data_IF_584236952708
#
_entry.id   IF_584236952708
#
_cell.length_a   1.000
_cell.length_b   1.000
_cell.length_c   1.000
_cell.angle_alpha   90.00
_cell.angle_beta   90.00
_cell.angle_gamma   90.00
#
_symmetry.space_group_name_H-M   'P 1'
#
loop_
_entity.id
_entity.type
_entity.pdbx_description
1 polymer ?
#
# COMPACT_ATOMS: atom_id res chain seq x y z
N UNK A 1 -12.48 -2.17 -16.18
CA UNK A 1 -11.22 -1.61 -17.19
C UNK A 1 -11.19 -2.19 -18.77
N UNK A 2 -11.82 -3.06 -19.16
CA UNK A 2 -12.01 -2.76 -20.98
C UNK A 2 -12.28 -1.77 -21.30
N UNK A 3 -14.02 -1.20 -20.59
CA UNK A 3 -14.59 0.01 -21.23
C UNK A 3 -14.34 1.83 -20.78
N UNK A 4 -13.24 1.35 -19.30
CA UNK A 4 -12.76 2.30 -19.36
C UNK A 4 -11.38 2.76 -20.27
N UNK A 5 -10.73 1.83 -20.96
CA UNK A 5 -9.34 2.10 -21.37
C UNK A 5 -8.02 2.00 -20.62
N UNK A 6 -8.44 1.63 -19.42
CA UNK A 6 -7.45 1.33 -18.32
C UNK A 6 -6.12 -0.12 -18.96
N UNK A 7 -4.77 0.24 -19.42
CA UNK A 7 -4.27 -0.45 -19.80
C UNK A 7 -3.93 -1.22 -18.64
N UNK A 8 -4.30 -3.12 -18.83
CA UNK A 8 -4.13 -3.91 -18.08
C UNK A 8 -3.19 -5.14 -18.84
N UNK A 9 -2.28 -5.85 -17.60
CA UNK A 9 -2.04 -6.78 -17.91
C UNK A 9 -2.08 -8.16 -17.09
N UNK A 10 -2.81 -9.22 -18.01
CA UNK A 10 -2.99 -10.52 -17.10
C UNK A 10 -1.86 -11.62 -16.87
N UNK A 11 -1.95 -12.02 -15.27
CA UNK A 11 -0.65 -12.94 -15.06
C UNK A 11 -0.59 -12.79 -13.94
N UNK A 12 0.46 -13.65 -13.20
CA UNK A 12 0.66 -13.67 -11.61
C UNK A 12 1.88 -12.21 -11.38
N UNK A 13 1.13 -11.20 -10.79
CA UNK A 13 2.45 -9.91 -10.24
C UNK A 13 3.91 -10.36 -9.84
N UNK A 14 4.08 -11.52 -9.51
CA UNK A 14 5.57 -11.22 -8.99
C UNK A 14 6.23 -11.74 -10.20
N UNK A 15 5.00 -11.93 -11.24
CA UNK A 15 6.71 -12.39 -12.79
C UNK A 15 7.35 -10.99 -13.01
N UNK A 16 8.75 -11.42 -13.62
CA UNK A 16 9.42 -10.44 -13.71
C UNK A 16 8.95 -9.85 -15.06
N UNK A 17 8.74 -10.62 -15.97
CA UNK A 17 8.42 -9.41 -17.49
C UNK A 17 6.88 -9.57 -17.57
N UNK A 18 6.16 -9.58 -16.54
CA UNK A 18 5.38 -8.83 -16.28
C UNK A 18 5.76 -7.41 -15.65
N UNK A 19 6.53 -7.40 -14.36
CA UNK A 19 6.67 -6.29 -13.48
C UNK A 19 7.52 -5.31 -14.56
N UNK A 20 8.27 -5.91 -15.13
CA UNK A 20 9.29 -4.72 -16.72
C UNK A 20 8.27 -4.34 -17.54
N UNK A 21 6.89 -4.83 -18.31
CA UNK A 21 6.27 -4.63 -18.82
C UNK A 21 5.64 -3.57 -18.58
N UNK A 22 4.76 -3.61 -16.75
CA UNK A 22 4.47 -2.64 -16.20
C UNK A 22 5.07 -1.57 -15.90
N UNK A 23 6.07 -1.83 -15.66
CA UNK A 23 7.60 -0.56 -15.22
C UNK A 23 8.19 -0.47 -16.30
N UNK A 24 7.51 0.85 -17.26
CA UNK A 24 8.03 1.44 -18.56
C UNK A 24 8.85 2.08 -18.00
N UNK A 25 9.98 1.89 -17.50
CA UNK A 25 11.21 2.52 -16.78
C UNK A 25 10.54 4.46 -15.97
N UNK A 26 9.59 4.60 -15.82
CA UNK A 26 8.80 6.13 -15.51
C UNK A 26 7.74 5.49 -14.37
N UNK A 27 7.29 4.70 -14.00
CA UNK A 27 6.87 4.44 -13.13
C UNK A 27 7.11 5.06 -11.74
N UNK A 28 6.49 6.17 -10.92
CA UNK A 28 6.81 6.85 -9.68
C UNK A 28 6.80 5.90 -8.84
N UNK A 29 5.37 4.82 -9.04
CA UNK A 29 5.13 4.39 -7.80
C UNK A 29 4.27 3.49 -7.70
N UNK A 30 3.91 2.49 -7.50
CA UNK A 30 3.10 0.80 -7.31
C UNK A 30 2.20 0.67 -6.23
N UNK A 31 0.97 0.51 -6.02
CA UNK A 31 0.15 -0.07 -5.14
C UNK A 31 0.32 -2.07 -5.14
N UNK A 32 0.95 -2.60 -4.31
CA UNK A 32 0.20 -3.76 -4.14
C UNK A 32 -0.72 -4.15 -3.20
N UNK A 33 -1.92 -4.80 -3.72
CA UNK A 33 -3.24 -5.26 -2.83
C UNK A 33 -3.84 -6.92 -3.16
N UNK A 34 -2.38 -7.70 -3.46
CA UNK A 34 -2.85 -8.93 -3.25
C UNK A 34 -3.56 -9.71 -1.82
N UNK A 35 -4.46 -10.64 -1.79
CA UNK A 35 -4.87 -11.24 -0.60
C UNK A 35 -3.93 -12.12 -0.13
N UNK A 36 -2.76 -12.44 -0.34
CA UNK A 36 -1.90 -13.52 -0.73
C UNK A 36 -0.72 -12.89 -0.32
N UNK A 37 -0.28 -12.87 0.91
CA UNK A 37 1.05 -12.77 1.67
C UNK A 37 2.62 -12.88 1.48
N UNK A 38 2.20 -14.21 0.81
CA UNK A 38 3.69 -14.69 0.04
C UNK A 38 3.56 -14.54 -1.36
N UNK A 39 2.82 -14.04 -2.17
CA UNK A 39 2.49 -12.86 -3.18
C UNK A 39 2.75 -11.91 -2.86
N UNK A 40 2.14 -10.89 -2.04
CA UNK A 40 2.37 -9.67 -1.75
C UNK A 40 3.92 -9.36 -1.59
N UNK A 41 4.44 -10.40 -0.63
CA UNK A 41 5.83 -10.09 -0.27
C UNK A 41 7.37 -10.32 -1.92
N UNK A 42 6.57 -11.30 -2.38
CA UNK A 42 7.45 -11.71 -3.45
C UNK A 42 7.47 -10.75 -4.53
N UNK A 43 6.27 -9.97 -5.08
CA UNK A 43 5.47 -8.92 -5.42
C UNK A 43 6.74 -7.68 -5.30
N UNK A 44 6.58 -7.32 -4.18
CA UNK A 44 7.68 -6.16 -3.39
C UNK A 44 8.80 -6.37 -3.77
N UNK A 45 9.54 -7.61 -3.18
CA UNK A 45 11.13 -7.97 -3.07
C UNK A 45 11.48 -7.86 -5.07
N UNK A 46 10.63 -8.24 -5.83
CA UNK A 46 10.79 -8.66 -7.19
C UNK A 46 10.68 -6.86 -7.76
N UNK A 47 9.86 -5.92 -7.40
CA UNK A 47 9.19 -4.64 -7.88
C UNK A 47 10.49 -3.91 -7.86
N UNK A 48 11.27 -3.98 -6.36
CA UNK A 48 12.16 -3.46 -5.93
C UNK A 48 13.63 -3.50 -6.30
N UNK A 49 14.09 -4.75 -6.56
CA UNK A 49 15.08 -5.49 -8.02
C UNK A 49 14.72 -5.21 -9.29
N UNK A 50 13.79 -4.82 -9.81
CA UNK A 50 13.90 -4.15 -10.84
C UNK A 50 13.80 -2.63 -11.18
N UNK A 51 13.60 -2.06 -9.72
CA UNK A 51 13.15 -0.58 -10.04
C UNK A 51 13.39 -0.06 -8.05
N UNK A 52 14.74 -0.10 -7.66
CA UNK A 52 14.85 0.42 -6.41
C UNK A 52 14.34 1.45 -5.54
N UNK A 53 14.25 2.44 -6.93
CA UNK A 53 14.05 3.45 -6.14
C UNK A 53 12.08 3.61 -6.31
N UNK A 54 11.70 3.04 -6.43
CA UNK A 54 10.18 2.83 -6.80
C UNK A 54 9.72 3.37 -5.14
N UNK A 55 8.22 4.08 -5.23
CA UNK A 55 7.50 4.31 -3.95
C UNK A 55 6.61 3.10 -3.90
N UNK A 56 6.45 2.22 -3.26
CA UNK A 56 5.81 1.21 -2.86
C UNK A 56 4.95 1.19 -1.70
N UNK A 57 3.23 1.12 -1.70
CA UNK A 57 2.77 0.69 -0.94
C UNK A 57 2.10 -0.39 -1.10
N UNK A 58 2.09 -1.26 0.26
CA UNK A 58 1.71 -2.38 0.48
C UNK A 58 0.21 -2.18 0.98
N UNK A 59 -0.87 -3.05 0.92
CA UNK A 59 -1.90 -3.73 1.52
C UNK A 59 -1.98 -4.89 2.25
N UNK A 60 -1.82 -4.69 3.55
CA UNK A 60 -1.84 -5.98 4.74
C UNK A 60 -3.33 -6.11 5.18
N UNK A 61 -3.71 -7.30 5.48
CA UNK A 61 -4.62 -7.69 6.42
C UNK A 61 -4.31 -8.17 7.91
N UNK A 62 -3.24 -8.50 7.89
CA UNK A 62 -2.31 -9.40 8.69
C UNK A 62 -1.12 -8.40 9.96
N UNK A 63 -1.58 -8.12 10.83
CA UNK A 63 -0.72 -7.16 12.01
C UNK A 63 0.68 -7.80 11.79
N UNK A 64 0.60 -9.30 11.74
CA UNK A 64 2.26 -9.34 12.15
C UNK A 64 3.00 -8.98 10.85
N UNK A 65 2.45 -8.54 9.45
CA UNK A 65 3.46 -8.55 8.62
C UNK A 65 3.82 -7.26 7.98
N UNK A 66 3.26 -6.21 9.04
CA UNK A 66 3.62 -4.46 9.10
C UNK A 66 5.04 -4.77 9.13
N UNK A 67 5.56 -5.08 10.39
CA UNK A 67 7.37 -4.67 10.04
C UNK A 67 7.89 -5.07 8.93
N UNK A 68 7.39 -6.63 8.98
CA UNK A 68 8.15 -7.61 7.85
C UNK A 68 8.16 -7.03 6.68
N UNK A 69 7.25 -6.06 6.08
CA UNK A 69 7.12 -5.71 4.49
C UNK A 69 7.44 -4.62 4.54
N UNK A 70 7.79 -3.58 5.51
CA UNK A 70 8.75 -2.49 6.19
C UNK A 70 10.04 -2.85 5.71
N UNK A 71 10.75 -3.78 6.53
CA UNK A 71 11.54 -4.14 6.20
C UNK A 71 12.30 -4.91 5.01
N UNK A 72 11.34 -5.19 4.29
CA UNK A 72 11.30 -5.84 2.70
C UNK A 72 11.43 -4.61 1.99
N UNK A 73 11.06 -3.35 2.46
CA UNK A 73 11.73 -1.56 1.45
C UNK A 73 10.32 -1.37 1.47
N UNK A 74 9.02 -1.46 1.34
CA UNK A 74 7.50 -1.27 1.26
C UNK A 74 8.12 0.38 2.23
N UNK A 75 7.42 1.10 1.00
CA UNK A 75 7.32 2.76 1.50
C UNK A 75 6.49 3.20 2.67
N UNK A 76 5.28 2.31 2.52
CA UNK A 76 4.27 2.87 3.30
C UNK A 76 3.02 0.98 3.34
N UNK A 77 2.37 0.97 4.66
CA UNK A 77 1.83 -0.36 4.95
C UNK A 77 0.90 -0.14 5.08
N UNK A 78 -0.23 -0.26 4.51
CA UNK A 78 -1.62 0.48 4.75
C UNK A 78 -2.35 -1.04 5.49
N UNK A 79 -3.08 -0.98 6.65
CA UNK A 79 -4.32 -2.18 6.81
C UNK A 79 -5.46 -1.37 6.84
N UNK A 80 -6.49 -1.57 5.60
CA UNK A 80 -7.88 -1.19 6.17
C UNK A 80 -8.78 -0.97 6.94
N UNK A 81 -8.63 -2.04 7.87
CA UNK A 81 -9.37 -2.29 8.71
C UNK A 81 -8.92 -1.28 10.17
N UNK A 82 -7.75 -0.44 10.07
CA UNK A 82 -7.36 0.42 10.88
C UNK A 82 -7.64 1.59 10.33
N UNK A 83 -7.44 2.24 9.13
CA UNK A 83 -7.85 3.31 8.68
C UNK A 83 -9.56 3.67 8.36
N UNK A 84 -10.50 2.25 8.29
CA UNK A 84 -12.01 2.50 8.41
C UNK A 84 -12.00 2.88 9.56
N UNK A 85 -11.68 2.19 11.01
CA UNK A 85 -11.90 2.44 12.29
C UNK A 85 -11.62 3.71 12.59
N UNK A 86 -10.31 4.15 12.43
CA UNK A 86 -10.08 5.61 12.73
C UNK A 86 -11.11 6.87 11.67
N UNK A 87 -11.05 6.39 10.67
CA UNK A 87 -12.19 7.16 9.79
C UNK A 87 -13.43 7.26 10.70
N UNK A 88 -14.16 6.31 11.17
CA UNK A 88 -15.49 5.95 11.56
C UNK A 88 -15.27 6.49 13.04
N UNK A 89 -14.30 6.59 13.69
CA UNK A 89 -14.27 7.82 15.16
C UNK A 89 -14.28 8.62 15.09
N UNK A 90 -13.46 9.50 14.19
CA UNK A 90 -13.57 10.95 13.61
C UNK A 90 -14.69 11.16 12.86
N UNK A 91 -15.65 10.47 12.70
CA UNK A 91 -16.78 11.18 12.13
C UNK A 91 -18.13 10.57 13.32
N UNK A 92 -17.99 9.90 13.84
CA UNK A 92 -18.42 9.73 15.29
C UNK A 92 -18.28 11.16 16.08
N UNK A 93 -17.15 11.40 16.42
CA UNK A 93 -16.60 12.47 17.25
C UNK A 93 -16.98 13.93 16.48
N UNK A 94 -16.96 13.74 15.04
CA UNK A 94 -17.61 15.37 14.63
C UNK A 94 -18.86 15.60 14.41
N UNK A 95 -20.07 14.29 14.87
CA UNK A 95 -21.30 14.05 15.29
C UNK A 95 -21.78 14.36 16.61
N UNK A 96 -20.73 14.33 17.74
CA UNK A 96 -21.04 14.91 18.80
C UNK A 96 -20.76 15.98 19.15
N UNK A 97 -19.97 17.03 18.40
CA UNK A 97 -20.00 18.27 18.61
C UNK A 97 -19.15 18.81 19.62
N UNK A 98 -17.91 17.57 19.92
CA UNK A 98 -16.88 18.22 20.53
C UNK A 98 -15.88 18.83 19.46
N UNK A 99 -15.38 19.93 19.95
CA UNK A 99 -15.01 21.40 18.95
C UNK A 99 -13.54 20.42 18.65
N UNK A 100 -13.42 20.93 16.94
CA UNK A 100 -12.61 20.41 16.25
C UNK A 100 -11.09 20.48 17.05
N UNK A 101 -10.22 19.72 17.08
CA UNK A 101 -8.89 20.30 17.35
C UNK A 101 -8.49 18.40 17.53
N UNK A 102 -7.33 18.06 17.39
CA UNK A 102 -6.35 16.97 17.24
C UNK A 102 -7.01 15.50 17.13
N UNK A 103 -7.08 15.12 15.56
CA UNK A 103 -7.13 14.04 14.99
C UNK A 103 -5.92 13.77 14.18
N UNK A 104 -5.37 15.23 13.72
CA UNK A 104 -4.50 15.14 12.76
C UNK A 104 -2.91 14.90 13.19
N UNK A 105 -2.45 14.51 14.49
CA UNK A 105 -1.65 14.57 14.95
C UNK A 105 -1.20 13.61 15.87
N UNK A 106 -1.94 12.68 15.65
CA UNK A 106 -1.40 11.33 16.05
C UNK A 106 -1.14 10.17 15.20
N UNK A 107 -1.11 10.72 13.44
CA UNK A 107 -0.16 9.57 12.88
C UNK A 107 1.42 9.81 13.63
N UNK A 108 1.80 8.74 14.34
CA UNK A 108 3.40 8.53 14.14
C UNK A 108 3.93 8.93 13.33
N UNK A 109 4.91 9.93 13.48
CA UNK A 109 6.08 10.34 12.53
C UNK A 109 6.83 8.95 13.07
N UNK A 110 6.81 8.21 12.86
CA UNK A 110 8.21 7.03 12.44
C UNK A 110 9.02 7.35 11.92
N UNK A 111 9.90 8.62 12.40
CA UNK A 111 11.44 8.75 12.26
C UNK A 111 11.97 7.98 13.21
N UNK A 112 12.52 6.68 11.96
CA UNK A 112 13.79 6.10 12.23
C UNK A 112 14.20 4.90 11.22
#
# INVERSE_FOLDING_TARGET
MRDRHIPYLLGDSSSTPLLEKANRHRAKAMAITLPDPVATRLTLNRALHIAPDLDITVRTHIDGEIDALYQLGAQEVVQPELEAALEMGAHMLLKLNDSTYLVQQELPATQH
#
